data_IF_862700950518
#
_entry.id   IF_862700950518
#
_cell.length_a   1.000
_cell.length_b   1.000
_cell.length_c   1.000
_cell.angle_alpha   90.00
_cell.angle_beta   90.00
_cell.angle_gamma   90.00
#
_symmetry.space_group_name_H-M   'P 1'
#
loop_
_entity.id
_entity.type
_entity.pdbx_description
1 polymer ?
#
# COMPACT_ATOMS: atom_id res chain seq x y z
N UNK A 1 32.28 2.95 56.68
CA UNK A 1 32.97 2.91 54.69
C UNK A 1 32.16 1.45 54.20
N UNK A 2 31.44 2.37 53.17
CA UNK A 2 31.02 1.74 52.48
C UNK A 2 31.66 1.09 51.04
N UNK A 3 31.49 -0.09 51.10
CA UNK A 3 32.76 -0.85 49.56
C UNK A 3 31.78 -0.85 48.49
N UNK A 4 32.24 -0.18 47.59
CA UNK A 4 31.52 -0.94 46.29
C UNK A 4 32.29 -1.81 45.78
N UNK A 5 31.56 -2.95 45.09
CA UNK A 5 31.36 -4.21 44.63
C UNK A 5 31.14 -3.81 43.03
N UNK A 6 32.63 -4.21 42.18
CA UNK A 6 32.00 -4.05 40.77
C UNK A 6 32.06 -5.85 40.31
N UNK A 7 30.65 -5.93 39.54
CA UNK A 7 30.46 -7.08 39.58
C UNK A 7 30.13 -6.99 38.11
N UNK A 8 31.49 -7.82 37.18
CA UNK A 8 31.22 -8.14 35.50
C UNK A 8 30.62 -8.95 35.36
N UNK A 9 29.38 -8.18 34.78
CA UNK A 9 28.53 -9.26 34.29
C UNK A 9 29.06 -9.44 32.70
N UNK A 10 29.20 -10.58 32.50
CA UNK A 10 29.79 -11.27 31.12
C UNK A 10 28.27 -11.03 29.94
N UNK A 11 29.15 -10.10 28.96
CA UNK A 11 28.14 -10.08 28.17
C UNK A 11 27.61 -10.90 26.80
N UNK A 12 26.91 -12.02 27.47
CA UNK A 12 26.62 -12.96 26.70
C UNK A 12 26.37 -13.10 24.88
N UNK A 13 25.40 -11.67 24.83
CA UNK A 13 25.03 -11.41 23.08
C UNK A 13 26.57 -11.39 22.32
N UNK A 14 27.50 -10.85 22.92
CA UNK A 14 29.14 -10.56 22.67
C UNK A 14 29.58 -12.22 22.06
N UNK A 15 29.06 -12.94 23.35
CA UNK A 15 29.74 -13.90 23.03
C UNK A 15 28.95 -15.54 22.18
N UNK A 16 28.06 -14.88 21.82
CA UNK A 16 26.83 -15.57 20.75
C UNK A 16 27.67 -15.21 19.54
N UNK A 17 27.69 -13.69 19.38
CA UNK A 17 27.96 -13.22 18.16
C UNK A 17 29.55 -13.66 17.50
N UNK A 18 29.92 -14.17 18.51
CA UNK A 18 31.60 -14.63 18.10
C UNK A 18 31.93 -16.06 17.82
N UNK A 19 30.52 -16.90 17.92
CA UNK A 19 30.24 -18.19 18.03
C UNK A 19 31.01 -18.70 15.89
N UNK A 20 31.41 -19.32 16.17
CA UNK A 20 31.69 -20.08 14.76
C UNK A 20 30.68 -20.93 14.17
N UNK A 21 30.06 -19.83 13.08
CA UNK A 21 28.98 -20.75 12.65
C UNK A 21 27.84 -19.20 12.61
N UNK A 22 27.92 -18.14 12.98
CA UNK A 22 27.15 -16.90 12.44
C UNK A 22 27.18 -16.80 11.24
N UNK A 23 26.64 -15.94 10.45
CA UNK A 23 26.22 -15.38 9.83
C UNK A 23 27.01 -13.98 9.58
N UNK A 24 27.89 -13.62 9.14
CA UNK A 24 28.84 -12.14 8.72
C UNK A 24 27.60 -11.11 8.32
N UNK A 25 28.26 -9.97 9.51
CA UNK A 25 26.69 -8.94 9.28
C UNK A 25 26.46 -8.68 8.19
N UNK A 26 27.68 -8.54 6.86
CA UNK A 26 27.69 -8.19 5.96
C UNK A 26 26.80 -8.97 4.65
N UNK A 27 27.21 -10.35 5.16
CA UNK A 27 26.46 -11.61 4.33
C UNK A 27 24.97 -11.73 4.78
N UNK A 28 24.41 -11.30 5.87
CA UNK A 28 23.28 -11.06 6.30
C UNK A 28 22.33 -10.02 6.16
N UNK A 29 23.48 -8.84 6.08
CA UNK A 29 22.33 -7.58 5.19
C UNK A 29 22.35 -7.78 3.79
N UNK A 30 23.18 -8.39 3.14
CA UNK A 30 22.94 -8.55 1.62
C UNK A 30 22.01 -9.37 1.40
N UNK A 31 21.61 -10.95 2.19
CA UNK A 31 20.12 -11.37 2.05
C UNK A 31 19.55 -10.82 2.31
N UNK A 32 18.84 -10.01 3.61
CA UNK A 32 18.17 -9.42 4.12
C UNK A 32 17.60 -8.13 2.84
N UNK A 33 18.65 -7.95 1.91
CA UNK A 33 18.18 -6.86 0.71
C UNK A 33 17.93 -7.60 -0.37
N UNK A 34 18.41 -8.77 -0.69
CA UNK A 34 17.75 -9.61 -1.73
C UNK A 34 16.30 -10.00 -1.13
N UNK A 35 15.92 -10.72 0.24
CA UNK A 35 15.16 -10.93 0.48
C UNK A 35 13.49 -9.76 0.25
N UNK A 36 14.43 -8.80 0.41
CA UNK A 36 13.74 -7.38 0.24
C UNK A 36 13.12 -6.83 -1.08
N UNK A 37 13.88 -7.54 -1.78
CA UNK A 37 13.58 -6.75 -3.65
C UNK A 37 12.84 -7.89 -4.29
N UNK A 38 12.80 -9.09 -3.73
CA UNK A 38 11.94 -10.32 -4.09
C UNK A 38 10.68 -10.00 -3.53
N UNK A 39 10.01 -9.38 -2.33
CA UNK A 39 8.75 -9.37 -1.64
C UNK A 39 8.31 -8.10 -2.58
N UNK A 40 9.22 -6.76 -2.75
CA UNK A 40 8.98 -5.76 -3.71
C UNK A 40 8.22 -6.33 -4.98
N UNK A 41 9.06 -7.14 -5.37
CA UNK A 41 8.98 -7.68 -7.01
C UNK A 41 7.57 -8.45 -7.05
N UNK A 42 7.41 -9.16 -6.21
CA UNK A 42 6.28 -10.19 -6.36
C UNK A 42 4.70 -8.97 -5.68
N UNK A 43 4.84 -7.99 -4.79
CA UNK A 43 4.13 -7.13 -4.28
C UNK A 43 3.81 -5.84 -5.38
N UNK A 44 4.71 -6.29 -6.33
CA UNK A 44 4.56 -5.28 -7.73
C UNK A 44 3.27 -6.13 -8.73
N UNK A 45 3.81 -7.10 -8.81
CA UNK A 45 2.58 -8.64 -10.01
C UNK A 45 1.41 -8.28 -8.90
N UNK A 46 1.66 -8.23 -7.54
CA UNK A 46 -0.15 -8.72 -7.11
C UNK A 46 -1.00 -7.27 -7.68
N UNK A 47 -0.42 -6.45 -7.17
CA UNK A 47 -0.79 -4.67 -7.75
C UNK A 47 -1.13 -4.56 -8.69
N UNK A 48 -0.14 -5.07 -10.16
CA UNK A 48 -0.24 -5.34 -11.37
C UNK A 48 -1.93 -6.20 -11.84
N UNK A 49 -2.06 -7.22 -11.09
CA UNK A 49 -2.72 -8.40 -11.40
C UNK A 49 -4.10 -7.19 -11.20
N UNK A 50 -4.43 -7.20 -9.57
CA UNK A 50 -5.40 -6.39 -8.77
C UNK A 50 -6.09 -4.94 -10.08
N UNK A 51 -4.99 -4.14 -10.19
CA UNK A 51 -5.50 -3.18 -11.59
C UNK A 51 -6.07 -3.29 -12.66
N UNK A 52 -5.21 -4.16 -13.20
CA UNK A 52 -5.80 -5.39 -14.47
C UNK A 52 -7.21 -5.88 -14.13
N UNK A 53 -8.23 -5.99 -13.07
CA UNK A 53 -8.91 -7.24 -12.78
C UNK A 53 -9.83 -5.63 -12.62
N UNK A 54 -9.63 -4.68 -11.56
CA UNK A 54 -10.30 -3.22 -11.48
C UNK A 54 -10.53 -2.48 -12.25
N UNK A 55 -9.74 -2.75 -13.35
CA UNK A 55 -9.99 -1.50 -14.93
C UNK A 55 -10.69 -2.58 -15.52
N UNK A 56 -10.90 -4.01 -16.04
CA UNK A 56 -11.87 -4.60 -16.90
C UNK A 56 -13.02 -5.00 -16.24
N UNK A 57 -13.26 -5.02 -14.41
CA UNK A 57 -14.69 -5.07 -14.18
C UNK A 57 -15.09 -3.86 -14.09
N UNK A 58 -14.49 -2.98 -13.73
CA UNK A 58 -15.14 -1.52 -13.00
C UNK A 58 -14.71 -0.35 -13.64
N UNK A 59 -13.81 -0.29 -14.62
CA UNK A 59 -13.44 0.62 -15.70
C UNK A 59 -14.15 1.30 -16.59
N UNK A 60 -14.38 2.20 -17.08
CA UNK A 60 -15.25 3.27 -17.80
C UNK A 60 -15.78 2.07 -19.51
N UNK A 61 -14.83 1.28 -19.54
CA UNK A 61 -15.15 0.62 -20.20
C UNK A 61 -15.95 -0.51 -20.12
N UNK A 62 -16.52 -0.86 -19.22
CA UNK A 62 -17.42 -1.97 -19.29
C UNK A 62 -18.84 -1.39 -18.76
N UNK A 63 -19.45 -1.97 -20.11
CA UNK A 63 -21.01 -1.24 -19.55
C UNK A 63 -21.83 -1.91 -19.33
N UNK A 64 -21.41 -3.12 -18.22
CA UNK A 64 -22.34 -3.95 -17.37
C UNK A 64 -21.85 -3.99 -15.91
N UNK A 65 -20.85 -2.77 -15.90
CA UNK A 65 -20.11 -2.27 -14.42
C UNK A 65 -21.29 -2.11 -13.31
N UNK A 66 -22.28 -1.70 -13.71
CA UNK A 66 -23.22 -1.27 -12.17
C UNK A 66 -23.98 -2.50 -11.94
N UNK A 67 -24.15 -3.19 -12.58
CA UNK A 67 -24.98 -4.71 -12.24
C UNK A 67 -23.54 -5.54 -11.28
N UNK A 68 -22.51 -5.11 -11.35
CA UNK A 68 -21.58 -6.07 -10.42
C UNK A 68 -21.64 -5.71 -8.98
N UNK A 69 -21.34 -6.23 -8.13
CA UNK A 69 -21.38 -6.13 -6.60
C UNK A 69 -20.08 -5.20 -6.16
N UNK A 70 -20.30 -4.23 -5.59
CA UNK A 70 -18.70 -3.55 -5.58
C UNK A 70 -18.31 -3.67 -3.94
N UNK A 71 -18.83 -4.90 -3.19
CA UNK A 71 -17.58 -6.13 -2.79
C UNK A 71 -16.29 -6.35 -3.71
N UNK A 72 -16.55 -6.67 -4.77
CA UNK A 72 -15.70 -7.33 -5.55
C UNK A 72 -14.23 -6.49 -5.54
N UNK A 73 -14.90 -4.91 -5.88
CA UNK A 73 -14.16 -3.74 -6.05
C UNK A 73 -13.33 -3.81 -4.92
N UNK A 74 -14.20 -3.49 -3.20
CA UNK A 74 -13.55 -3.24 -2.26
C UNK A 74 -12.53 -4.49 -2.50
N UNK A 75 -12.70 -5.61 -2.53
CA UNK A 75 -11.86 -6.76 -1.95
C UNK A 75 -10.35 -6.59 -3.17
N UNK A 76 -10.58 -6.21 -4.29
CA UNK A 76 -9.37 -6.26 -4.63
C UNK A 76 -8.38 -4.64 -4.54
N UNK A 77 -9.14 -4.03 -3.55
CA UNK A 77 -8.51 -2.84 -3.19
C UNK A 77 -8.15 -2.95 -2.26
N UNK A 78 -8.43 -3.77 -1.05
CA UNK A 78 -7.81 -4.42 -0.01
C UNK A 78 -6.43 -5.05 -0.31
N UNK A 79 -6.09 -5.69 -1.35
CA UNK A 79 -5.29 -6.63 -1.58
C UNK A 79 -4.06 -5.70 -2.57
N UNK A 80 -4.34 -4.43 -2.80
CA UNK A 80 -3.31 -3.21 -3.51
C UNK A 80 -2.75 -3.00 -2.32
N UNK A 81 -3.82 -2.34 -0.66
CA UNK A 81 -3.79 -2.15 0.36
C UNK A 81 -2.41 -2.98 1.11
N UNK A 82 -2.89 -4.22 0.86
CA UNK A 82 -1.80 -5.30 1.53
C UNK A 82 -0.56 -5.35 1.12
N UNK A 83 -0.71 -5.02 -0.28
CA UNK A 83 0.78 -5.57 -1.50
C UNK A 83 1.16 -4.05 -1.11
N UNK A 84 0.65 -2.83 -1.06
CA UNK A 84 0.92 -1.86 -1.08
C UNK A 84 2.22 -1.38 -0.25
N UNK A 85 2.75 -1.95 1.02
CA UNK A 85 3.90 -2.34 1.89
C UNK A 85 5.30 -2.69 1.07
N UNK A 86 5.25 -3.19 0.15
CA UNK A 86 6.18 -3.27 -0.93
C UNK A 86 6.93 -2.15 -1.85
N UNK A 87 5.59 -0.90 -1.82
CA UNK A 87 6.23 0.26 -2.85
C UNK A 87 5.90 1.39 -1.72
N UNK A 88 6.62 1.43 -0.64
CA UNK A 88 6.66 2.48 0.46
C UNK A 88 6.49 4.18 -0.33
N UNK A 89 5.88 4.51 -0.13
CA UNK A 89 5.75 6.25 -0.34
C UNK A 89 5.18 6.29 -1.74
N UNK A 90 4.41 4.95 -2.11
CA UNK A 90 4.12 5.46 -3.90
C UNK A 90 2.67 6.17 -3.62
N UNK A 91 2.15 6.31 -2.52
CA UNK A 91 0.95 6.61 -2.62
C UNK A 91 -0.05 5.70 -2.65
N UNK A 92 -0.25 4.63 -3.21
CA UNK A 92 -1.03 3.09 -3.83
C UNK A 92 -1.58 2.96 -2.44
N UNK A 93 -0.64 2.84 -1.75
CA UNK A 93 -1.78 2.41 -0.13
C UNK A 93 -3.28 3.09 0.48
N UNK A 94 -2.94 4.58 -0.01
CA UNK A 94 -3.94 5.81 0.61
C UNK A 94 -4.29 5.97 -0.55
N UNK A 95 -4.25 5.90 -1.59
CA UNK A 95 -5.63 5.64 -2.95
C UNK A 95 -6.28 4.65 -2.63
N UNK A 96 -5.80 3.62 -2.75
CA UNK A 96 -6.87 2.08 -2.53
C UNK A 96 -7.72 2.12 -1.28
N UNK A 97 -7.48 3.00 0.01
CA UNK A 97 -8.40 2.96 1.15
C UNK A 97 -9.48 3.75 0.53
N UNK A 98 -9.09 5.21 -0.05
CA UNK A 98 -9.63 6.16 -0.45
C UNK A 98 -11.28 5.38 -1.61
N UNK A 99 -10.65 4.25 -2.39
CA UNK A 99 -11.73 3.39 -2.97
C UNK A 99 -11.80 2.58 -2.27
N UNK A 100 -11.80 2.10 -1.54
CA UNK A 100 -12.11 1.53 0.23
C UNK A 100 -13.30 1.96 0.51
N UNK A 101 -13.27 3.42 0.80
CA UNK A 101 -14.16 4.34 1.53
C UNK A 101 -15.32 4.49 0.44
N UNK A 102 -14.98 4.75 -0.80
CA UNK A 102 -16.00 5.12 -1.50
C UNK A 102 -17.00 3.97 -1.71
N UNK A 103 -16.72 2.71 -2.04
CA UNK A 103 -16.94 1.87 -1.61
C UNK A 103 -18.64 1.63 -0.63
N UNK A 104 -17.41 1.85 0.38
CA UNK A 104 -18.47 1.88 2.02
C UNK A 104 -19.41 2.55 1.95
N UNK A 105 -19.30 4.45 1.56
CA UNK A 105 -19.98 5.21 1.34
C UNK A 105 -20.98 4.96 0.38
N UNK A 106 -21.10 4.32 -0.76
CA UNK A 106 -22.09 3.94 -1.78
C UNK A 106 -22.98 2.68 -1.17
N UNK A 107 -22.33 1.58 -0.46
CA UNK A 107 -23.19 0.74 0.48
C UNK A 107 -23.95 1.37 1.01
N UNK A 108 -23.27 2.03 2.07
CA UNK A 108 -24.26 2.87 3.38
C UNK A 108 -25.63 3.49 3.04
N UNK A 109 -25.49 4.38 1.94
CA UNK A 109 -26.38 4.98 0.59
C UNK A 109 -27.23 4.68 0.08
N UNK A 110 -26.77 3.42 -0.21
CA UNK A 110 -27.47 2.83 -1.90
C UNK A 110 -27.58 3.26 -2.80
N UNK A 111 -26.38 4.23 -3.29
CA UNK A 111 -26.21 5.17 -4.03
C UNK A 111 -24.19 4.87 -4.61
N UNK A 112 -23.83 4.88 -6.14
CA UNK A 112 -22.90 4.80 -6.94
C UNK A 112 -22.14 5.66 -7.40
N UNK A 113 -21.22 6.14 -7.07
CA UNK A 113 -20.31 7.61 -7.83
C UNK A 113 -19.80 6.94 -8.55
N UNK A 114 -20.06 6.62 -10.10
CA UNK A 114 -19.29 6.05 -10.85
C UNK A 114 -17.97 6.92 -11.38
N UNK A 115 -18.43 8.49 -11.46
CA UNK A 115 -17.25 9.58 -11.93
C UNK A 115 -16.33 9.34 -10.79
N UNK A 116 -16.36 9.53 -9.00
CA UNK A 116 -15.53 9.51 -8.69
C UNK A 116 -15.16 8.18 -8.43
N UNK A 117 -15.27 6.97 -8.53
CA UNK A 117 -14.61 5.49 -8.83
C UNK A 117 -13.96 5.61 -10.29
N UNK A 118 -14.15 6.22 -11.29
CA UNK A 118 -13.13 6.27 -12.11
C UNK A 118 -11.85 7.11 -12.35
N UNK A 119 -12.03 7.96 -11.59
CA UNK A 119 -11.33 9.36 -10.97
C UNK A 119 -9.82 7.90 -10.21
N UNK A 120 -10.64 7.55 -8.99
CA UNK A 120 -10.09 6.86 -8.58
C UNK A 120 -9.08 5.41 -9.05
N UNK A 121 -9.46 5.01 -10.05
CA UNK A 121 -9.11 3.92 -10.72
C UNK A 121 -8.32 4.52 -11.56
N UNK A 122 -8.16 5.56 -12.38
CA UNK A 122 -7.49 6.33 -12.99
C UNK A 122 -5.82 6.66 -11.91
N UNK A 123 -6.20 7.39 -10.93
CA UNK A 123 -4.85 7.86 -10.02
C UNK A 123 -4.00 6.34 -9.79
N UNK A 124 -4.92 5.18 -9.24
CA UNK A 124 -4.10 3.84 -8.76
C UNK A 124 -2.78 3.83 -10.08
N UNK A 125 -3.70 3.61 -11.07
CA UNK A 125 -2.93 3.19 -12.60
C UNK A 125 -1.91 4.15 -12.68
N UNK A 126 -2.09 5.83 -12.22
CA UNK A 126 -1.13 7.00 -12.10
C UNK A 126 0.17 6.47 -11.21
N UNK A 127 -0.19 6.21 -9.93
CA UNK A 127 0.48 5.92 -8.77
C UNK A 127 1.26 4.61 -9.15
N UNK A 128 0.61 3.91 -9.67
CA UNK A 128 1.59 2.38 -9.86
C UNK A 128 2.94 3.06 -11.00
N UNK A 129 2.02 3.07 -12.13
CA UNK A 129 3.19 4.06 -13.33
C UNK A 129 4.26 4.71 -12.63
N UNK A 130 3.99 5.70 -11.72
CA UNK A 130 4.86 7.13 -11.57
C UNK A 130 4.72 7.46 -10.28
N UNK A 131 4.62 6.69 -9.07
CA UNK A 131 4.33 6.57 -7.84
C UNK A 131 5.93 7.33 -7.40
N UNK A 132 6.54 6.06 -7.32
CA UNK A 132 7.94 6.09 -7.45
C UNK A 132 8.70 7.38 -7.78
N UNK A 133 8.49 7.59 -8.97
CA UNK A 133 9.20 9.32 -9.32
C UNK A 133 8.27 10.59 -9.03
N UNK A 134 7.67 10.54 -8.60
CA UNK A 134 6.67 11.56 -7.60
C UNK A 134 7.31 12.19 -6.48
N UNK A 135 7.42 13.53 -6.60
CA UNK A 135 8.29 13.93 -5.13
C UNK A 135 7.13 13.67 -4.14
N UNK A 136 7.64 13.55 -2.69
CA UNK A 136 6.68 13.83 -1.53
C UNK A 136 5.37 14.83 -1.77
N UNK A 137 6.33 16.33 -2.09
CA UNK A 137 4.97 17.18 -2.89
C UNK A 137 3.61 17.00 -3.52
N UNK A 138 4.53 16.31 -4.59
CA UNK A 138 3.60 16.04 -6.04
C UNK A 138 2.92 14.95 -5.65
N UNK A 139 2.91 13.93 -5.19
CA UNK A 139 1.69 12.91 -4.46
C UNK A 139 0.86 13.55 -3.40
N UNK A 140 1.60 14.06 -2.46
CA UNK A 140 0.74 14.73 -1.27
C UNK A 140 -0.65 15.41 -2.55
N UNK A 141 -0.24 16.53 -3.32
CA UNK A 141 -1.15 16.74 -3.87
C UNK A 141 -1.84 16.01 -4.49
N UNK A 142 -1.87 15.04 -5.77
CA UNK A 142 -2.72 14.30 -5.67
C UNK A 142 -3.33 13.52 -4.78
N UNK A 143 -3.03 12.98 -3.86
CA UNK A 143 -3.84 12.55 -2.84
C UNK A 143 -5.16 13.34 -2.77
N UNK A 144 -4.86 14.71 -2.07
CA UNK A 144 -5.08 15.82 -1.71
C UNK A 144 -6.70 16.07 -2.53
N UNK A 145 -6.45 15.97 -3.72
CA UNK A 145 -6.62 16.60 -5.12
C UNK A 145 -8.30 15.27 -5.36
N UNK A 146 -8.01 13.74 -4.79
CA UNK A 146 -8.64 13.03 -4.88
C UNK A 146 -9.81 13.17 -3.40
N UNK A 147 -9.14 13.22 -2.61
CA UNK A 147 -9.76 13.83 -0.84
C UNK A 147 -11.07 14.80 -1.30
N UNK A 148 -10.54 15.73 -2.38
CA UNK A 148 -11.28 17.05 -2.66
C UNK A 148 -12.03 16.47 -3.46
N UNK A 149 -12.35 15.55 -4.09
CA UNK A 149 -13.41 15.60 -5.19
C UNK A 149 -14.60 14.36 -4.50
N UNK A 150 -14.08 13.12 -3.32
CA UNK A 150 -14.69 12.26 -2.25
C UNK A 150 -15.26 13.46 -1.42
N UNK A 151 -14.79 14.67 -0.94
CA UNK A 151 -15.26 15.55 -0.19
C UNK A 151 -16.83 16.42 -0.45
N UNK A 152 -16.37 17.08 -1.80
CA UNK A 152 -17.59 17.96 -2.84
C UNK A 152 -18.66 16.92 -3.34
N UNK A 153 -18.73 15.73 -3.15
CA UNK A 153 -19.59 14.80 -3.52
C UNK A 153 -20.84 14.47 -2.44
N UNK A 154 -19.90 14.20 -0.87
CA UNK A 154 -20.43 14.02 0.07
C UNK A 154 -20.96 15.01 0.32
N UNK A 155 -21.25 16.76 -0.16
CA UNK A 155 -21.64 17.64 0.59
C UNK A 155 -23.21 18.32 -0.14
N UNK A 156 -23.46 17.33 -1.42
CA UNK A 156 -24.48 17.60 -2.67
C UNK A 156 -25.39 16.72 -2.52
N UNK A 157 -25.18 15.73 -1.75
CA UNK A 157 -26.68 14.76 -1.28
C UNK A 157 -27.08 15.29 0.35
#
# INVERSE_FOLDING_TARGET
MSGVTFIRVPNKLAQLTRGKGGIAVGEAVKRANAALEGLKDASVAIIDEQLAEIDRLFGPGNPDRAGLSLEVLYDQASKIIDAGGGLPGSGLEECARAVCDLVSRSRAHNTCDWDAIDVHIATLKVLRAQGQSLTAAQRRTVLKGLSDVTAKRAGEG
#
